data_IF_811405900330
#
_entry.id   IF_811405900330
#
_cell.length_a   1.000
_cell.length_b   1.000
_cell.length_c   1.000
_cell.angle_alpha   90.00
_cell.angle_beta   90.00
_cell.angle_gamma   90.00
#
_symmetry.space_group_name_H-M   'P 1'
#
loop_
_entity.id
_entity.type
_entity.pdbx_description
1 polymer ?
#
# COMPACT_ATOMS: atom_id res chain seq x y z
N UNK A 1 20.35 21.84 3.99
CA UNK A 1 19.43 21.89 3.09
C UNK A 1 18.72 20.07 3.27
N UNK A 2 17.56 19.92 3.37
CA UNK A 2 17.15 18.57 3.32
C UNK A 2 16.82 17.99 1.79
N UNK A 3 17.58 17.20 0.78
CA UNK A 3 17.08 17.37 -0.80
C UNK A 3 15.55 16.85 -1.20
N UNK A 4 15.18 17.43 -2.18
CA UNK A 4 14.26 17.19 -3.00
C UNK A 4 13.60 15.43 -2.93
N UNK A 5 14.89 14.90 -3.31
CA UNK A 5 14.84 13.47 -2.98
C UNK A 5 14.56 12.56 -1.81
N UNK A 6 15.07 12.95 -0.89
CA UNK A 6 15.15 12.69 0.61
C UNK A 6 13.71 12.77 1.23
N UNK A 7 12.95 13.94 1.37
CA UNK A 7 11.57 14.18 1.22
C UNK A 7 10.76 13.12 0.53
N UNK A 8 10.62 12.80 -0.61
CA UNK A 8 10.16 11.89 -1.12
C UNK A 8 10.12 11.01 -1.11
N UNK A 9 10.93 10.20 -0.74
CA UNK A 9 11.90 8.93 0.15
C UNK A 9 10.81 8.82 1.25
N UNK A 10 10.88 9.32 2.27
CA UNK A 10 10.62 9.91 3.31
C UNK A 10 8.92 9.48 3.59
N UNK A 11 8.10 9.94 2.65
CA UNK A 11 6.87 10.16 2.29
C UNK A 11 6.23 8.91 1.87
N UNK A 12 7.12 8.54 0.88
CA UNK A 12 6.85 6.75 0.68
C UNK A 12 7.07 5.69 1.63
N UNK A 13 8.25 5.82 2.42
CA UNK A 13 8.80 4.92 3.58
C UNK A 13 7.62 5.16 4.64
N UNK A 14 6.85 6.04 4.70
CA UNK A 14 5.78 6.64 6.18
C UNK A 14 4.25 5.86 4.82
N UNK A 15 3.92 5.96 3.90
CA UNK A 15 2.81 5.55 3.70
C UNK A 15 3.38 3.51 3.51
N UNK A 16 4.25 3.26 3.00
CA UNK A 16 4.55 2.01 3.36
C UNK A 16 4.73 1.20 4.93
N UNK A 17 4.83 1.78 5.51
CA UNK A 17 4.07 1.64 7.04
C UNK A 17 3.32 1.54 7.33
N UNK A 18 2.27 2.48 6.77
CA UNK A 18 0.92 2.57 7.10
C UNK A 18 0.30 1.41 6.05
N UNK A 19 0.95 1.41 5.36
CA UNK A 19 0.29 0.42 4.32
C UNK A 19 0.32 -1.19 5.04
N UNK A 20 1.22 -1.75 5.42
CA UNK A 20 1.57 -2.63 5.92
C UNK A 20 0.76 -2.77 7.36
N UNK A 21 0.54 -1.68 7.94
CA UNK A 21 -0.36 -2.01 9.22
C UNK A 21 -2.34 -1.76 8.83
N UNK A 22 -2.37 -1.39 7.81
CA UNK A 22 -3.64 -1.47 7.03
C UNK A 22 -4.12 -2.70 6.44
N UNK A 23 -2.78 -3.66 6.02
CA UNK A 23 -2.99 -4.68 5.55
C UNK A 23 -2.87 -5.86 6.37
N UNK A 24 -2.14 -6.03 8.03
CA UNK A 24 -2.41 -6.60 8.90
C UNK A 24 -4.13 -6.72 9.64
N UNK A 25 -4.24 -5.36 9.25
CA UNK A 25 -5.57 -5.06 10.21
C UNK A 25 -6.70 -5.92 9.32
N UNK A 26 -6.89 -5.52 7.86
CA UNK A 26 -7.41 -5.90 6.87
C UNK A 26 -7.71 -7.35 7.10
N UNK A 27 -6.79 -8.22 7.13
CA UNK A 27 -6.39 -8.91 6.69
C UNK A 27 -6.83 -9.87 7.99
N UNK A 28 -6.14 -9.35 9.34
CA UNK A 28 -7.09 -9.95 10.37
C UNK A 28 -8.48 -9.97 10.85
N UNK A 29 -8.99 -9.31 10.14
CA UNK A 29 -10.91 -8.99 9.97
C UNK A 29 -11.34 -9.83 8.79
N UNK A 30 -10.45 -10.86 7.78
CA UNK A 30 -10.51 -11.38 6.59
C UNK A 30 -10.68 -10.72 4.82
N UNK A 31 -10.68 -9.46 5.65
CA UNK A 31 -10.83 -8.72 4.30
C UNK A 31 -9.53 -8.55 3.24
N UNK A 32 -10.00 -9.05 2.12
CA UNK A 32 -8.93 -9.09 0.91
C UNK A 32 -9.50 -7.57 0.11
N UNK A 33 -8.33 -7.16 0.10
CA UNK A 33 -8.34 -6.04 -0.75
C UNK A 33 -7.65 -5.88 -2.16
N UNK A 34 -8.75 -5.05 -3.14
CA UNK A 34 -8.31 -5.10 -4.45
C UNK A 34 -8.46 -3.50 -4.81
N UNK A 35 -6.97 -2.94 -5.19
CA UNK A 35 -6.65 -2.07 -5.69
C UNK A 35 -6.88 -1.79 -7.21
N UNK A 36 -7.80 -0.51 -7.84
CA UNK A 36 -8.53 -0.78 -9.49
C UNK A 36 -7.34 0.17 -9.74
N UNK A 37 -6.11 0.30 -10.77
CA UNK A 37 -5.70 1.12 -11.16
C UNK A 37 -5.55 1.75 -12.55
N UNK A 38 -6.14 2.61 -13.06
CA UNK A 38 -6.51 2.48 -14.24
C UNK A 38 -6.14 4.54 -15.27
N UNK A 39 -6.09 4.56 -16.60
CA UNK A 39 -6.38 5.48 -16.59
C UNK A 39 -7.52 6.32 -16.63
N UNK A 40 -8.08 7.62 -16.98
CA UNK A 40 -9.25 8.12 -17.16
C UNK A 40 -10.30 7.55 -18.15
N UNK A 41 -11.21 7.02 -18.02
CA UNK A 41 -12.09 6.71 -18.90
C UNK A 41 -11.57 5.06 -18.90
N UNK A 42 -11.18 4.37 -18.51
CA UNK A 42 -10.59 3.12 -18.99
C UNK A 42 -11.86 1.93 -18.59
N UNK A 43 -12.72 2.53 -18.20
CA UNK A 43 -14.17 1.75 -17.83
C UNK A 43 -14.03 1.12 -16.19
N UNK A 44 -13.77 1.40 -15.38
CA UNK A 44 -13.10 0.74 -13.75
C UNK A 44 -14.84 0.54 -13.39
N UNK A 45 -15.18 1.68 -13.39
CA UNK A 45 -16.73 1.92 -12.74
C UNK A 45 -17.66 0.88 -13.07
N UNK A 46 -17.58 0.74 -14.11
CA UNK A 46 -18.33 -0.15 -15.33
C UNK A 46 -18.51 -1.58 -14.85
N UNK A 47 -17.10 -1.81 -14.55
CA UNK A 47 -16.56 -3.36 -14.48
C UNK A 47 -17.08 -3.00 -13.14
N UNK A 48 -16.76 -2.40 -11.75
CA UNK A 48 -16.48 -2.39 -10.65
C UNK A 48 -18.15 -2.58 -10.30
N UNK A 49 -19.28 -1.63 -11.24
CA UNK A 49 -20.43 -1.75 -10.78
C UNK A 49 -20.74 -3.19 -11.00
N UNK A 50 -20.61 -3.89 -12.27
CA UNK A 50 -21.24 -5.52 -12.78
C UNK A 50 -20.04 -6.57 -11.55
N UNK A 51 -19.45 -6.70 -11.24
CA UNK A 51 -18.39 -7.19 -10.01
C UNK A 51 -18.88 -7.44 -9.11
N UNK A 52 -19.66 -6.24 -8.28
CA UNK A 52 -20.28 -5.85 -7.12
C UNK A 52 -21.66 -6.67 -7.06
N UNK A 53 -22.31 -6.35 -8.53
CA UNK A 53 -24.11 -7.33 -8.43
C UNK A 53 -23.59 -8.24 -8.69
N UNK A 54 -22.79 -9.01 -9.26
CA UNK A 54 -22.59 -10.53 -9.30
C UNK A 54 -22.05 -11.24 -7.65
N UNK A 55 -21.36 -9.98 -6.77
CA UNK A 55 -21.51 -10.38 -5.95
C UNK A 55 -22.12 -10.63 -4.97
N UNK A 56 -22.92 -9.52 -4.81
CA UNK A 56 -24.63 -9.77 -3.84
C UNK A 56 -25.26 -10.53 -4.76
N UNK A 57 -25.26 -10.78 -5.99
CA UNK A 57 -25.80 -12.20 -6.28
C UNK A 57 -25.50 -13.74 -5.95
N UNK A 58 -24.43 -13.65 -5.37
CA UNK A 58 -23.58 -14.88 -4.75
C UNK A 58 -23.43 -14.87 -3.25
N UNK A 59 -23.89 -13.62 -2.43
CA UNK A 59 -24.28 -13.62 -1.18
C UNK A 59 -22.85 -13.37 -0.47
N UNK A 60 -21.89 -13.07 -1.10
CA UNK A 60 -20.87 -12.92 -1.28
C UNK A 60 -20.47 -11.21 -0.80
N UNK A 61 -20.13 -11.35 1.28
CA UNK A 61 -19.91 -9.72 2.03
C UNK A 61 -18.74 -8.87 0.79
N UNK A 62 -19.76 -7.63 0.39
CA UNK A 62 -18.01 -6.90 -0.72
C UNK A 62 -18.28 -5.40 -0.29
N UNK A 63 -17.86 -5.02 -0.27
CA UNK A 63 -17.92 -3.40 -0.14
C UNK A 63 -16.75 -2.82 -1.45
N UNK A 64 -17.23 -1.14 -1.49
CA UNK A 64 -16.06 -0.60 -2.20
C UNK A 64 -16.06 0.72 -2.10
N UNK A 65 -14.93 1.26 -2.19
CA UNK A 65 -14.84 2.92 -2.07
C UNK A 65 -14.24 3.73 -3.49
N UNK A 66 -14.44 3.98 -4.02
CA UNK A 66 -14.16 5.12 -5.44
C UNK A 66 -13.44 6.28 -4.81
N UNK A 67 -12.93 6.72 -5.58
CA UNK A 67 -11.90 8.04 -5.19
C UNK A 67 -11.30 8.64 -6.16
N UNK A 68 -12.20 9.96 -6.17
CA UNK A 68 -12.22 10.56 -7.36
C UNK A 68 -11.42 12.25 -6.92
N UNK A 69 -10.76 13.41 -8.02
CA UNK A 69 -10.44 14.44 -7.78
C UNK A 69 -12.24 14.89 -7.56
N UNK A 70 -13.31 14.93 -8.08
CA UNK A 70 -14.34 15.80 -8.06
C UNK A 70 -15.61 14.60 -8.36
N UNK A 71 -16.79 15.43 -7.61
CA UNK A 71 -18.34 14.59 -7.80
C UNK A 71 -18.01 13.32 -7.43
N UNK A 72 -19.60 12.85 -7.25
CA UNK A 72 -19.86 11.51 -6.69
C UNK A 72 -20.29 10.44 -7.29
N UNK A 73 -20.40 10.87 -9.30
CA UNK A 73 -20.90 10.12 -9.79
C UNK A 73 -20.57 8.43 -9.62
N UNK A 74 -18.78 8.00 -9.69
CA UNK A 74 -18.88 6.87 -9.24
C UNK A 74 -19.72 6.26 -8.20
N UNK A 75 -19.77 6.78 -7.38
CA UNK A 75 -20.28 6.32 -5.75
C UNK A 75 -21.70 5.97 -6.14
N UNK A 76 -22.14 7.02 -6.89
CA UNK A 76 -23.71 6.66 -7.34
C UNK A 76 -23.97 5.51 -8.05
N UNK A 77 -23.36 5.60 -9.17
CA UNK A 77 -23.23 4.86 -9.76
C UNK A 77 -23.36 2.94 -9.20
N UNK A 78 -22.35 2.99 -8.62
CA UNK A 78 -21.81 1.84 -8.04
C UNK A 78 -22.47 1.49 -7.09
N UNK A 79 -23.60 2.57 -5.81
CA UNK A 79 -24.36 2.28 -5.21
C UNK A 79 -25.57 0.92 -5.87
N UNK A 80 -25.76 1.07 -7.23
CA UNK A 80 -26.89 0.58 -7.94
C UNK A 80 -26.96 -1.21 -8.01
N UNK A 81 -25.60 -1.24 -7.67
CA UNK A 81 -25.68 -3.02 -7.41
C UNK A 81 -26.09 -3.63 -5.70
N UNK A 82 -26.22 -2.78 -4.92
CA UNK A 82 -26.67 -3.12 -3.59
C UNK A 82 -25.81 -3.46 -2.61
N UNK A 83 -24.46 -3.19 -2.77
CA UNK A 83 -23.10 -3.14 -2.56
C UNK A 83 -22.96 -1.67 -1.32
N UNK A 84 -22.68 -1.60 -0.05
CA UNK A 84 -22.18 -0.61 0.58
C UNK A 84 -21.02 0.04 -0.14
N UNK A 85 -21.14 1.34 -0.52
CA UNK A 85 -20.37 2.08 -1.20
C UNK A 85 -19.88 3.10 -0.77
N UNK A 86 -18.58 3.68 -0.65
CA UNK A 86 -18.09 5.26 -0.12
C UNK A 86 -16.89 6.16 -1.02
N UNK A 87 -17.75 7.10 -1.61
CA UNK A 87 -17.29 8.07 -1.96
C UNK A 87 -15.83 8.70 -1.36
N UNK A 88 -14.51 8.79 -1.86
CA UNK A 88 -13.47 9.93 -1.40
C UNK A 88 -13.52 10.95 -2.31
N UNK A 89 -13.43 12.35 -1.93
CA UNK A 89 -12.94 12.91 -2.87
C UNK A 89 -11.26 13.42 -2.02
N UNK A 90 -10.05 13.31 -3.01
CA UNK A 90 -9.08 13.46 -2.89
C UNK A 90 -8.42 14.71 -2.63
N UNK A 91 -9.16 15.64 -3.04
CA UNK A 91 -8.97 17.37 -2.61
C UNK A 91 -8.17 17.79 -3.48
N UNK A 92 -8.01 16.98 -4.65
CA UNK A 92 -6.88 17.65 -5.45
C UNK A 92 -5.18 16.75 -5.88
N UNK A 93 -5.39 15.60 -4.91
CA UNK A 93 -4.56 14.19 -4.89
C UNK A 93 -4.93 13.96 -6.18
N UNK A 94 -3.74 13.47 -7.11
CA UNK A 94 -3.91 12.20 -8.17
C UNK A 94 -3.88 10.58 -7.64
N UNK A 95 -3.82 10.77 -6.29
CA UNK A 95 -4.24 8.77 -6.05
C UNK A 95 -4.32 8.76 -4.62
N UNK A 96 -4.60 7.69 -4.01
CA UNK A 96 -5.09 7.34 -2.75
C UNK A 96 -3.57 7.06 -1.84
N UNK A 97 -3.73 7.75 -0.31
CA UNK A 97 -2.43 7.25 0.70
C UNK A 97 -2.99 5.86 1.21
N UNK A 98 -2.32 4.68 2.14
CA UNK A 98 -2.65 4.26 3.05
C UNK A 98 -3.57 4.72 3.75
N UNK A 99 -2.38 5.25 4.51
CA UNK A 99 -3.57 6.70 5.89
C UNK A 99 -4.48 6.92 5.54
N UNK A 100 -4.86 7.76 4.34
CA UNK A 100 -6.00 8.21 3.75
C UNK A 100 -7.37 7.15 3.59
N UNK A 101 -6.45 6.20 3.18
CA UNK A 101 -7.90 4.95 2.74
C UNK A 101 -8.24 4.39 4.36
N UNK A 102 -7.27 4.25 5.19
CA UNK A 102 -7.38 4.00 7.05
C UNK A 102 -8.35 4.45 7.54
N UNK A 103 -8.08 5.79 7.92
CA UNK A 103 -9.38 6.82 7.98
C UNK A 103 -10.83 6.40 7.46
N UNK A 104 -11.06 6.40 5.98
CA UNK A 104 -12.30 6.30 5.51
C UNK A 104 -12.50 4.76 5.83
N UNK A 105 -12.03 3.76 6.12
CA UNK A 105 -12.72 2.59 6.22
C UNK A 105 -12.99 2.58 7.77
N UNK A 106 -12.07 3.15 8.86
CA UNK A 106 -12.70 2.98 10.05
C UNK A 106 -13.78 3.86 10.48
N UNK A 107 -14.69 3.12 11.03
CA UNK A 107 -16.41 3.14 11.58
C UNK A 107 -17.20 3.15 10.44
N UNK A 108 -16.44 2.67 9.24
CA UNK A 108 -18.03 2.33 7.91
C UNK A 108 -17.44 1.14 7.40
N UNK A 109 -16.18 0.58 7.23
CA UNK A 109 -16.10 -0.48 6.49
C UNK A 109 -17.32 -1.61 7.19
N UNK A 110 -18.23 -2.22 7.07
CA UNK A 110 -19.11 -3.15 7.71
C UNK A 110 -18.12 -4.36 7.56
N UNK A 111 -18.76 -5.14 9.33
CA UNK A 111 -18.15 -6.34 9.49
C UNK A 111 -18.66 -7.49 8.61
N UNK A 112 -17.65 -8.54 8.72
CA UNK A 112 -17.44 -9.51 7.99
C UNK A 112 -17.19 -9.15 6.51
N UNK A 113 -17.12 -8.06 6.02
CA UNK A 113 -16.67 -7.55 4.76
C UNK A 113 -15.52 -8.42 3.99
N UNK A 114 -16.04 -9.62 2.92
CA UNK A 114 -14.93 -10.48 2.42
C UNK A 114 -14.32 -9.58 1.71
N UNK A 115 -14.63 -9.28 0.51
CA UNK A 115 -14.00 -8.30 -0.40
C UNK A 115 -14.14 -6.98 -0.69
N UNK A 116 -13.20 -5.86 0.01
CA UNK A 116 -13.42 -4.54 -0.23
C UNK A 116 -12.26 -4.46 -1.53
N UNK A 117 -13.42 -3.46 -2.47
CA UNK A 117 -12.99 -2.78 -3.93
C UNK A 117 -12.77 -1.11 -3.72
N UNK A 118 -11.50 -1.42 -4.04
CA UNK A 118 -10.73 0.46 -3.89
C UNK A 118 -10.62 0.86 -5.63
N UNK A 119 -11.37 1.62 -6.07
CA UNK A 119 -11.47 2.08 -7.17
C UNK A 119 -10.50 3.81 -7.01
N UNK A 120 -9.11 3.19 -7.42
CA UNK A 120 -9.04 4.16 -7.38
C UNK A 120 -8.89 5.76 -8.25
N UNK A 121 -8.28 6.80 -8.05
CA UNK A 121 -8.31 8.01 -9.29
C UNK A 121 -7.90 6.97 -10.70
N UNK A 122 -8.59 7.61 -11.53
CA UNK A 122 -7.95 7.31 -13.40
C UNK A 122 -6.80 8.21 -13.60
N UNK A 123 -5.26 7.28 -12.86
CA UNK A 123 -4.17 7.66 -12.90
C UNK A 123 -3.22 6.41 -13.41
N UNK A 124 -2.57 6.34 -13.95
CA UNK A 124 -1.52 5.13 -14.13
C UNK A 124 -0.09 5.88 -13.56
N UNK A 125 0.40 7.02 -13.30
CA UNK A 125 1.88 7.43 -12.86
C UNK A 125 1.59 7.68 -11.54
N UNK A 126 0.82 8.29 -10.59
CA UNK A 126 1.09 8.54 -9.08
C UNK A 126 0.79 7.51 -8.43
N UNK A 127 -0.72 6.52 -8.57
CA UNK A 127 -0.88 5.70 -7.91
C UNK A 127 0.40 4.06 -7.86
N UNK A 128 0.58 4.16 -8.89
CA UNK A 128 1.66 2.98 -8.88
C UNK A 128 2.48 2.94 -8.11
N UNK A 129 3.26 4.03 -7.43
CA UNK A 129 3.88 3.89 -6.62
C UNK A 129 3.34 4.00 -4.97
N UNK A 130 2.00 4.13 -4.70
CA UNK A 130 1.68 4.00 -3.15
C UNK A 130 0.83 2.65 -2.87
N UNK A 131 1.46 2.30 -2.44
CA UNK A 131 0.96 0.86 -1.29
C UNK A 131 0.01 1.39 -0.80
N UNK A 132 -1.33 0.55 -0.71
CA UNK A 132 -2.68 0.59 -0.32
C UNK A 132 -2.92 -0.24 0.56
N UNK A 133 -1.87 -1.00 1.17
CA UNK A 133 -1.75 -2.28 2.12
C UNK A 133 -2.80 -3.25 1.31
N UNK A 134 -2.85 -3.40 -0.18
CA UNK A 134 -3.98 -4.25 -0.92
C UNK A 134 -3.22 -5.47 -0.80
N UNK A 135 -4.35 -6.72 -1.60
CA UNK A 135 -4.22 -7.71 -1.47
C UNK A 135 -4.15 -8.07 -2.77
N UNK A 136 -4.33 -7.55 -3.92
CA UNK A 136 -4.17 -7.38 -5.51
C UNK A 136 -4.36 -6.28 -5.65
N UNK A 137 -3.08 -5.32 -6.58
CA UNK A 137 -3.13 -4.67 -7.70
C UNK A 137 -3.68 -5.05 -8.62
N UNK A 138 -4.35 -4.17 -9.59
CA UNK A 138 -5.10 -4.83 -10.53
C UNK A 138 -4.95 -3.62 -11.71
N UNK A 139 -4.41 -4.21 -12.60
CA UNK A 139 -4.21 -2.71 -14.01
C UNK A 139 -5.17 -2.87 -15.01
N UNK A 140 -5.94 -1.87 -14.86
CA UNK A 140 -6.97 -1.74 -16.54
C UNK A 140 -6.41 -1.06 -17.17
N UNK A 141 -6.79 -1.62 -19.05
CA UNK A 141 -6.11 -0.88 -19.76
C UNK A 141 -7.78 -1.09 -20.70
N UNK A 142 -8.01 -0.11 -21.27
CA UNK A 142 -9.03 -0.14 -22.37
C UNK A 142 -8.31 -0.46 -23.93
N UNK A 143 -8.88 -1.12 -24.72
CA UNK A 143 -8.70 -1.30 -25.60
C UNK A 143 -8.50 0.10 -27.03
N UNK A 144 -9.02 1.15 -26.38
CA UNK A 144 -9.17 2.49 -26.99
C UNK A 144 -7.81 3.26 -26.71
N UNK A 145 -7.11 2.99 -25.81
CA UNK A 145 -5.44 3.37 -25.19
C UNK A 145 -4.33 3.02 -26.09
N UNK A 146 -4.47 1.86 -27.03
CA UNK A 146 -3.38 1.65 -27.58
C UNK A 146 -2.98 0.39 -26.92
N UNK A 147 -1.98 -0.14 -27.80
CA UNK A 147 -1.25 -2.14 -27.12
C UNK A 147 0.21 -1.50 -26.28
N UNK A 148 0.89 -0.18 -26.73
CA UNK A 148 1.59 0.64 -26.32
C UNK A 148 2.12 0.68 -24.83
N UNK A 149 0.59 1.06 -24.35
CA UNK A 149 0.56 1.47 -22.95
C UNK A 149 1.48 0.44 -22.11
N UNK A 150 1.65 -0.81 -21.91
CA UNK A 150 2.67 -1.20 -20.92
C UNK A 150 3.79 -0.76 -20.48
N UNK A 151 4.45 -0.46 -22.26
CA UNK A 151 5.85 0.42 -22.23
C UNK A 151 5.73 1.58 -21.94
N UNK A 152 4.73 2.34 -22.12
CA UNK A 152 4.48 3.79 -21.06
C UNK A 152 4.31 3.85 -20.34
N UNK A 153 3.59 3.00 -19.11
CA UNK A 153 3.39 2.83 -17.83
C UNK A 153 4.42 1.58 -16.91
N UNK A 154 5.44 1.57 -17.37
CA UNK A 154 5.81 0.15 -16.80
C UNK A 154 5.87 0.15 -15.39
N UNK A 155 5.99 0.76 -14.55
CA UNK A 155 6.02 0.66 -13.18
C UNK A 155 4.01 0.16 -12.86
N UNK A 156 3.25 0.96 -13.13
CA UNK A 156 1.78 0.40 -13.06
C UNK A 156 1.83 -0.75 -13.38
N UNK A 157 1.80 -1.56 -15.03
CA UNK A 157 2.25 -2.99 -15.11
C UNK A 157 3.14 -3.65 -14.46
N UNK A 158 4.03 -3.40 -14.22
CA UNK A 158 5.14 -3.43 -13.71
C UNK A 158 4.91 -4.41 -12.13
N UNK A 159 3.97 -3.82 -11.18
CA UNK A 159 3.80 -3.87 -10.09
C UNK A 159 2.52 -4.51 -9.82
N UNK A 160 1.47 -4.81 -11.29
CA UNK A 160 0.20 -5.59 -11.41
C UNK A 160 0.10 -7.07 -10.70
N UNK A 161 -0.60 -7.44 -9.98
CA UNK A 161 -0.66 -8.74 -10.12
C UNK A 161 -2.05 -9.31 -10.78
N UNK A 162 -2.72 -9.03 -11.74
CA UNK A 162 -3.49 -8.72 -12.53
C UNK A 162 -3.64 -7.82 -13.36
N UNK A 163 -3.67 -7.99 -14.55
CA UNK A 163 -3.70 -6.86 -15.84
C UNK A 163 -4.93 -7.05 -16.85
N UNK A 164 -6.52 -6.19 -16.39
CA UNK A 164 -7.55 -6.49 -17.08
C UNK A 164 -7.63 -5.56 -18.46
N UNK A 165 -8.18 -6.25 -19.77
CA UNK A 165 -8.01 -5.20 -21.13
C UNK A 165 -9.64 -5.09 -20.92
N UNK A 166 -10.04 -3.71 -21.02
CA UNK A 166 -11.80 -3.51 -21.29
C UNK A 166 -12.34 -3.01 -22.63
N UNK A 167 -13.48 -2.85 -22.45
CA UNK A 167 -14.02 -2.73 -23.97
C UNK A 167 -13.94 -3.36 -25.19
N UNK A 168 -12.99 -4.80 -25.12
CA UNK A 168 -12.90 -5.43 -25.65
C UNK A 168 -14.44 -5.76 -27.15
N UNK A 169 -15.53 -5.43 -26.91
CA UNK A 169 -16.25 -5.02 -28.07
C UNK A 169 -16.04 -3.97 -28.91
N UNK A 170 -14.81 -3.43 -28.61
CA UNK A 170 -14.73 -1.85 -29.91
C UNK A 170 -13.33 -2.14 -30.29
N UNK A 171 -13.01 -3.56 -30.15
CA UNK A 171 -11.40 -3.62 -30.32
C UNK A 171 -11.26 -4.01 -31.76
N UNK A 172 -11.87 -4.22 -32.80
CA UNK A 172 -11.78 -4.31 -33.97
C UNK A 172 -12.44 -2.82 -34.27
N UNK A 173 -13.02 -2.18 -33.51
CA UNK A 173 -13.36 -0.90 -34.18
C UNK A 173 -12.25 0.08 -34.33
N UNK A 174 -11.47 -0.05 -33.09
CA UNK A 174 -10.35 0.85 -32.67
C UNK A 174 -9.00 -0.19 -33.33
N UNK A 175 -9.03 -1.22 -33.77
CA UNK A 175 -7.50 -1.67 -34.28
C UNK A 175 -6.89 -2.43 -33.65
N UNK A 176 -7.77 -2.89 -32.43
CA UNK A 176 -6.70 -2.83 -31.62
C UNK A 176 -5.86 -4.48 -31.59
N UNK A 177 -4.61 -4.23 -31.37
CA UNK A 177 -3.79 -5.75 -31.18
C UNK A 177 -3.37 -5.85 -30.15
N UNK A 178 -4.72 -7.04 -29.88
CA UNK A 178 -4.34 -7.85 -28.73
C UNK A 178 -3.04 -8.83 -28.68
N UNK A 179 -2.40 -9.23 -29.15
CA UNK A 179 -1.34 -9.20 -29.21
C UNK A 179 0.25 -8.89 -29.04
N UNK A 180 0.42 -7.83 -29.67
CA UNK A 180 0.99 -6.87 -29.35
C UNK A 180 1.07 -6.10 -27.41
N UNK A 181 0.27 -6.15 -27.13
CA UNK A 181 -0.32 -5.84 -26.26
C UNK A 181 0.41 -6.81 -24.86
N UNK A 182 -0.30 -7.83 -25.28
CA UNK A 182 0.02 -8.85 -24.46
C UNK A 182 1.59 -9.25 -24.74
N UNK A 183 2.57 -8.71 -25.67
CA UNK A 183 4.08 -9.10 -25.94
C UNK A 183 4.43 -7.96 -24.75
N UNK A 184 3.84 -6.73 -25.05
CA UNK A 184 4.12 -5.60 -23.91
C UNK A 184 3.93 -6.12 -22.70
N UNK A 185 3.43 -6.49 -21.95
CA UNK A 185 3.19 -6.50 -20.77
C UNK A 185 4.21 -7.94 -20.40
N UNK A 186 3.68 -9.11 -21.09
CA UNK A 186 5.16 -10.07 -20.36
C UNK A 186 6.35 -9.58 -20.90
N UNK A 187 6.90 -8.35 -21.32
CA UNK A 187 8.90 -7.51 -21.79
C UNK A 187 8.46 -7.00 -20.08
N UNK A 188 7.28 -5.99 -19.21
CA UNK A 188 7.52 -5.39 -18.49
C UNK A 188 6.96 -6.04 -17.30
N UNK A 189 5.94 -7.19 -17.20
CA UNK A 189 5.63 -7.91 -16.16
C UNK A 189 5.51 -9.32 -16.28
N UNK A 190 6.46 -10.23 -16.46
CA UNK A 190 6.31 -11.70 -17.18
C UNK A 190 5.76 -12.35 -16.37
N UNK A 191 4.56 -13.46 -16.98
CA UNK A 191 3.75 -14.14 -16.44
C UNK A 191 2.55 -13.79 -15.14
N UNK A 192 1.92 -12.16 -15.72
CA UNK A 192 1.10 -11.75 -14.91
C UNK A 192 0.21 -12.09 -15.97
N UNK A 193 -1.45 -12.49 -15.47
CA UNK A 193 -2.23 -12.79 -16.14
C UNK A 193 -3.12 -11.27 -16.81
N UNK A 194 -3.07 -11.69 -18.11
CA UNK A 194 -3.91 -10.60 -18.48
C UNK A 194 -5.56 -11.37 -19.28
N UNK A 195 -6.30 -10.72 -18.74
CA UNK A 195 -7.94 -10.95 -18.65
C UNK A 195 -8.72 -9.89 -19.53
N UNK A 196 -9.72 -10.27 -20.56
CA UNK A 196 -10.39 -9.52 -21.22
C UNK A 196 -11.82 -9.29 -21.09
N UNK A 197 -11.98 -8.34 -21.28
CA UNK A 197 -13.60 -8.01 -20.87
C UNK A 197 -14.45 -6.72 -21.92
N UNK A 198 -15.53 -7.04 -21.56
CA UNK A 198 -16.74 -6.27 -22.20
C UNK A 198 -17.80 -6.06 -20.84
N UNK A 199 -17.70 -5.56 -20.28
CA UNK A 199 -19.12 -5.56 -19.16
C UNK A 199 -20.14 -5.13 -19.22
N UNK A 200 -20.24 -4.17 -20.10
CA UNK A 200 -21.12 -3.87 -21.22
C UNK A 200 -21.89 -5.26 -21.86
N UNK A 201 -21.31 -6.12 -22.43
CA UNK A 201 -21.44 -7.57 -22.69
C UNK A 201 -22.00 -8.51 -21.70
N UNK A 202 -21.35 -8.76 -20.40
CA UNK A 202 -20.90 -9.49 -19.25
C UNK A 202 -19.96 -10.14 -19.88
N UNK A 203 -19.08 -9.96 -20.56
CA UNK A 203 -17.98 -10.94 -21.27
C UNK A 203 -16.70 -10.50 -20.23
N UNK A 204 -16.49 -11.49 -19.41
CA UNK A 204 -15.12 -11.54 -18.30
C UNK A 204 -15.53 -11.03 -16.60
N UNK A 205 -16.62 -11.11 -16.96
CA UNK A 205 -17.62 -10.64 -15.51
C UNK A 205 -17.74 -11.58 -14.50
N UNK A 206 -17.15 -10.84 -13.25
CA UNK A 206 -16.83 -12.46 -12.46
C UNK A 206 -15.50 -12.94 -12.00
N UNK A 207 -14.85 -12.95 -13.44
CA UNK A 207 -13.33 -13.37 -13.30
C UNK A 207 -12.28 -12.47 -11.71
N UNK A 208 -12.59 -10.90 -12.08
CA UNK A 208 -12.05 -10.28 -11.08
C UNK A 208 -12.67 -10.90 -9.59
N UNK A 209 -14.12 -11.00 -8.99
CA UNK A 209 -14.18 -11.39 -8.22
C UNK A 209 -13.67 -12.78 -7.88
N UNK A 210 -13.77 -13.46 -8.93
CA UNK A 210 -13.12 -15.17 -8.45
C UNK A 210 -11.95 -15.17 -8.48
N UNK A 211 -10.96 -13.99 -8.84
CA UNK A 211 -9.64 -13.70 -8.50
C UNK A 211 -9.12 -13.21 -7.41
N UNK A 212 -10.35 -12.34 -6.63
CA UNK A 212 -10.01 -11.76 -5.25
C UNK A 212 -10.39 -12.68 -4.04
N UNK A 213 -11.29 -13.60 -4.44
CA UNK A 213 -12.14 -15.08 -3.44
C UNK A 213 -10.98 -15.52 -3.25
N UNK A 214 -9.96 -16.34 -4.52
CA UNK A 214 -9.07 -17.30 -4.59
C UNK A 214 -8.12 -16.56 -3.94
N UNK A 215 -7.61 -15.22 -3.72
CA UNK A 215 -6.61 -14.62 -3.06
C UNK A 215 -6.76 -14.89 -1.70
N UNK A 216 -8.38 -14.68 -1.20
CA UNK A 216 -8.40 -14.49 0.09
C UNK A 216 -8.50 -15.76 0.72
N UNK A 217 -8.40 -16.52 -0.05
CA UNK A 217 -8.61 -18.28 0.22
C UNK A 217 -7.24 -18.72 0.39
N UNK A 218 -5.63 -17.58 0.29
CA UNK A 218 -4.73 -18.04 0.14
C UNK A 218 -4.29 -18.85 -1.43
N UNK A 219 -4.99 -18.51 -2.40
CA UNK A 219 -4.50 -18.69 -3.48
C UNK A 219 -2.70 -18.06 -4.07
N UNK A 220 -2.39 -18.95 -4.82
CA UNK A 220 -0.90 -18.29 -5.01
C UNK A 220 -1.20 -16.88 -6.23
N UNK A 221 -1.03 -15.54 -5.71
CA UNK A 221 -0.83 -14.23 -6.25
C UNK A 221 0.42 -14.53 -7.10
N UNK A 222 0.37 -13.85 -8.37
CA UNK A 222 1.31 -13.76 -9.07
C UNK A 222 2.29 -12.29 -8.55
N UNK A 223 3.78 -12.39 -8.21
CA UNK A 223 4.33 -11.97 -7.50
C UNK A 223 5.39 -10.81 -8.74
N UNK A 224 4.78 -9.75 -8.48
CA UNK A 224 5.82 -8.91 -9.17
C UNK A 224 6.80 -8.74 -9.83
N UNK A 225 7.87 -8.70 -10.65
CA UNK A 225 9.30 -8.67 -11.01
C UNK A 225 9.67 -7.26 -10.20
N UNK A 226 8.64 -6.41 -10.18
CA UNK A 226 9.40 -4.93 -9.75
C UNK A 226 8.97 -4.22 -8.14
N UNK A 227 8.02 -5.45 -8.19
CA UNK A 227 7.87 -5.57 -6.15
C UNK A 227 9.38 -5.84 -5.65
N UNK A 228 10.04 -6.59 -6.33
CA UNK A 228 10.94 -7.05 -5.42
C UNK A 228 12.30 -6.10 -5.70
N UNK A 229 12.29 -4.93 -6.42
CA UNK A 229 13.13 -4.32 -6.59
C UNK A 229 13.38 -3.05 -5.65
N UNK A 230 12.28 -3.10 -5.31
CA UNK A 230 11.54 -1.52 -3.95
C UNK A 230 12.66 -2.23 -2.65
N UNK A 231 13.69 -1.39 -2.03
CA UNK A 231 14.39 -2.34 -1.08
C UNK A 231 13.72 -2.07 0.33
N UNK A 232 12.89 -1.47 0.28
CA UNK A 232 12.15 -1.31 1.57
C UNK A 232 11.19 -2.56 2.14
N UNK A 233 11.10 -3.81 1.50
CA UNK A 233 10.85 -5.38 1.76
C UNK A 233 12.08 -6.06 2.22
N UNK A 234 12.65 -5.84 3.38
CA UNK A 234 13.05 -6.95 4.07
C UNK A 234 14.14 -6.35 5.55
N UNK A 235 13.73 -6.14 6.38
CA UNK A 235 14.71 -7.15 7.68
C UNK A 235 14.21 -7.61 8.38
N UNK A 236 14.12 -8.65 8.11
CA UNK A 236 14.22 -10.20 9.30
C UNK A 236 14.93 -9.75 10.56
N UNK A 237 14.60 -9.40 12.13
CA UNK A 237 15.67 -9.60 12.46
C UNK A 237 15.07 -10.86 13.41
N UNK A 238 16.22 -11.41 13.25
CA UNK A 238 16.46 -13.04 13.90
C UNK A 238 16.96 -12.69 15.19
N UNK A 239 16.07 -12.35 16.30
CA UNK A 239 16.51 -12.45 17.53
C UNK A 239 17.66 -14.29 17.80
N UNK A 240 18.69 -14.00 17.91
CA UNK A 240 19.43 -15.19 18.41
C UNK A 240 19.39 -15.42 19.57
N UNK A 241 18.95 -16.82 20.24
CA UNK A 241 19.46 -16.85 21.66
C UNK A 241 19.95 -16.98 22.06
N UNK A 242 20.54 -16.48 23.40
CA UNK A 242 21.32 -16.13 24.37
C UNK A 242 21.23 -16.58 25.69
N UNK A 243 20.81 -17.75 25.76
CA UNK A 243 20.69 -17.81 27.11
C UNK A 243 20.85 -16.96 28.35
N UNK A 244 20.34 -16.28 29.11
CA UNK A 244 20.91 -15.94 30.83
C UNK A 244 21.15 -17.27 31.69
N UNK A 245 22.22 -17.58 32.15
CA UNK A 245 21.84 -18.31 33.15
C UNK A 245 22.26 -17.87 34.65
N UNK A 246 21.41 -18.00 35.57
CA UNK A 246 21.85 -17.12 37.45
C UNK A 246 22.65 -18.05 38.20
N UNK A 247 23.68 -17.20 37.85
CA UNK A 247 24.74 -17.82 38.88
C UNK A 247 24.83 -17.29 40.23
N UNK A 248 25.00 -17.84 41.36
CA UNK A 248 24.86 -17.25 42.63
C UNK A 248 25.93 -17.82 43.37
N UNK A 249 26.63 -16.81 43.96
CA UNK A 249 27.38 -17.30 44.57
C UNK A 249 27.91 -16.21 45.78
N UNK A 250 27.78 -17.13 47.26
CA UNK A 250 27.83 -16.28 48.58
C UNK A 250 29.30 -16.36 48.88
N UNK A 251 29.70 -15.22 49.21
CA UNK A 251 30.92 -15.26 50.15
C UNK A 251 30.86 -14.45 51.39
N UNK A 252 31.36 -15.25 52.22
CA UNK A 252 31.53 -15.27 53.88
C UNK A 252 32.76 -14.77 54.42
N UNK A 253 32.54 -13.64 54.75
CA UNK A 253 33.97 -12.75 55.56
C UNK A 253 33.47 -11.74 57.21
N UNK A 254 34.23 -12.41 57.44
CA UNK A 254 34.39 -11.39 58.99
C UNK A 254 34.61 -10.26 59.21
N UNK A 255 34.01 -9.66 59.73
CA UNK A 255 34.62 -8.32 60.32
C UNK A 255 33.80 -6.91 60.37
N UNK A 256 33.64 -5.61 61.35
CA UNK A 256 31.95 -5.07 61.28
C UNK A 256 32.28 -3.75 60.88
N UNK A 257 30.94 -3.53 60.30
CA UNK A 257 30.81 -2.14 60.29
C UNK A 257 30.01 -2.08 58.58
N UNK A 258 28.95 -1.15 58.73
CA UNK A 258 27.69 -1.94 57.57
C UNK A 258 27.86 -1.00 56.43
N UNK A 259 27.47 -1.35 55.35
CA UNK A 259 26.71 -0.98 54.22
C UNK A 259 26.51 -2.12 53.05
N UNK A 260 24.93 -2.09 52.82
CA UNK A 260 25.00 -2.60 51.37
C UNK A 260 25.26 -1.96 49.88
N UNK A 261 25.99 -1.89 49.36
CA UNK A 261 26.52 -1.84 47.80
C UNK A 261 25.81 -2.78 46.55
N UNK A 262 25.45 -2.21 46.13
CA UNK A 262 24.73 -2.73 44.33
C UNK A 262 25.75 -2.85 43.42
N UNK A 263 26.88 -3.53 42.78
CA UNK A 263 27.11 -3.46 41.36
C UNK A 263 26.51 -3.59 40.61
N UNK A 264 26.91 -2.72 39.38
CA UNK A 264 26.32 -3.31 38.04
C UNK A 264 27.56 -3.01 37.37
N UNK A 265 27.29 -4.83 37.24
CA UNK A 265 28.47 -4.60 35.59
C UNK A 265 28.01 -4.28 34.46
N UNK A 266 29.18 -3.42 33.44
CA UNK A 266 28.71 -2.47 32.78
C UNK A 266 29.70 -3.71 31.49
N UNK A 267 28.64 -4.55 31.22
CA UNK A 267 28.70 -5.15 29.95
C UNK A 267 29.50 -4.12 28.35
N UNK A 268 30.81 -4.54 28.04
CA UNK A 268 31.38 -3.88 27.26
C UNK A 268 31.54 -5.52 26.01
N UNK A 269 30.25 -5.06 25.52
CA UNK A 269 30.19 -6.00 23.91
C UNK A 269 30.43 -5.38 22.72
N UNK A 270 31.19 -6.15 22.15
CA UNK A 270 31.15 -5.78 20.11
C UNK A 270 30.08 -6.47 19.51
N UNK A 271 29.86 -5.57 18.91
CA UNK A 271 28.58 -5.94 17.82
C UNK A 271 29.44 -5.92 16.33
N UNK A 272 28.94 -7.42 15.72
CA UNK A 272 29.69 -7.85 14.19
C UNK A 272 28.51 -7.28 13.85
N UNK A 273 29.12 -6.05 12.45
CA UNK A 273 27.45 -6.23 11.40
C UNK A 273 28.37 -6.74 10.23
N UNK A 274 27.40 -7.63 9.37
CA UNK A 274 28.22 -8.04 7.86
C UNK A 274 27.39 -7.50 6.60
N UNK A 275 28.00 -6.69 5.72
CA UNK A 275 27.29 -6.08 4.72
C UNK A 275 28.03 -6.38 3.17
N UNK A 276 26.90 -7.07 2.42
CA UNK A 276 27.09 -7.78 1.24
C UNK A 276 28.13 -7.23 0.61
N UNK A 277 28.30 -6.09 0.41
CA UNK A 277 29.27 -4.77 -0.53
C UNK A 277 30.40 -4.33 0.66
N UNK A 278 30.25 -4.38 1.48
CA UNK A 278 31.46 -3.29 2.62
C UNK A 278 32.31 -4.57 3.57
N UNK A 279 31.71 -5.65 3.67
CA UNK A 279 32.64 -6.58 4.49
C UNK A 279 32.03 -6.27 6.22
N UNK A 280 32.89 -7.11 7.02
CA UNK A 280 32.56 -6.61 8.50
C UNK A 280 32.74 -5.66 9.27
N UNK A 281 31.96 -4.87 9.85
CA UNK A 281 32.56 -3.85 11.22
C UNK A 281 32.05 -4.18 12.35
N UNK A 282 32.98 -3.63 13.52
CA UNK A 282 32.81 -3.77 14.85
C UNK A 282 32.87 -2.38 15.25
N UNK A 283 31.37 -2.42 16.24
CA UNK A 283 31.45 -0.94 16.71
C UNK A 283 31.63 -0.96 18.44
N UNK A 284 31.78 -0.60 18.96
CA UNK A 284 31.94 -0.77 20.57
C UNK A 284 31.27 0.80 20.88
N UNK A 285 30.08 0.09 22.09
CA UNK A 285 29.48 1.11 22.90
C UNK A 285 29.75 1.89 23.95
N UNK A 286 29.58 3.32 23.95
CA UNK A 286 29.44 3.56 25.05
C UNK A 286 28.56 4.74 25.74
N UNK A 287 28.33 4.24 26.91
CA UNK A 287 26.96 4.65 28.16
C UNK A 287 26.54 6.14 28.32
N UNK A 288 25.60 6.13 29.18
CA UNK A 288 24.31 6.90 28.63
C UNK A 288 24.35 8.82 28.69
N UNK A 289 23.22 9.66 28.36
CA UNK A 289 23.55 10.74 28.08
C UNK A 289 22.03 11.14 28.76
N UNK A 290 21.96 11.77 29.76
CA UNK A 290 20.31 12.31 30.01
C UNK A 290 20.19 13.79 30.01
N UNK A 291 18.78 14.12 29.80
CA UNK A 291 18.70 15.50 29.17
C UNK A 291 18.10 16.19 30.17
N UNK A 292 18.73 17.21 30.51
CA UNK A 292 18.18 18.42 31.79
C UNK A 292 16.94 19.81 31.01
N UNK A 293 15.76 19.99 31.53
CA UNK A 293 15.07 20.77 31.59
C UNK A 293 15.43 22.41 31.33
N UNK A 294 15.56 23.16 30.73
CA UNK A 294 15.16 24.83 31.76
C UNK A 294 13.42 25.31 31.11
N UNK A 295 13.03 25.75 32.10
CA UNK A 295 12.09 27.07 31.25
C UNK A 295 12.28 28.30 31.52
N UNK A 296 12.17 29.32 30.69
CA UNK A 296 11.53 30.57 30.67
C UNK A 296 10.70 31.14 29.57
N UNK A 297 9.80 31.93 29.54
CA UNK A 297 9.11 32.22 28.40
C UNK A 297 8.89 33.60 27.70
N UNK A 298 8.67 33.16 26.42
CA UNK A 298 8.98 34.35 25.16
C UNK A 298 7.38 34.60 24.88
N UNK A 299 7.60 36.27 24.70
CA UNK A 299 6.53 36.90 24.64
C UNK A 299 6.49 36.82 23.28
N UNK A 300 4.74 36.92 22.60
CA UNK A 300 3.75 37.06 21.59
C UNK A 300 4.18 38.31 21.21
N UNK A 301 4.58 38.78 20.38
CA UNK A 301 4.71 39.99 19.10
C UNK A 301 3.45 39.69 18.26
N UNK A 302 2.13 40.36 17.86
CA UNK A 302 1.51 40.15 16.87
C UNK A 302 2.32 40.10 15.23
N UNK A 303 1.91 39.37 14.39
CA UNK A 303 2.46 39.80 13.19
C UNK A 303 0.93 40.18 12.36
N UNK A 304 1.10 41.46 11.41
CA UNK A 304 0.02 41.88 11.21
C UNK A 304 -0.50 41.42 9.69
N UNK A 305 -2.16 41.24 9.51
CA UNK A 305 -2.33 40.71 7.95
C UNK A 305 -2.46 41.22 6.53
N UNK A 306 -1.94 40.09 6.25
CA UNK A 306 -1.44 40.87 4.33
C UNK A 306 -2.94 40.37 3.82
N UNK A 307 -4.32 40.35 3.71
CA UNK A 307 -5.08 40.08 2.60
C UNK A 307 -5.03 41.57 1.45
N UNK A 308 -4.44 41.10 0.36
CA UNK A 308 -5.09 41.99 -0.68
C UNK A 308 -4.06 41.89 -1.94
N UNK A 309 -4.04 41.42 -3.12
CA UNK A 309 -3.73 41.59 -4.37
C UNK A 309 -3.59 40.58 -5.45
N UNK A 310 -5.07 40.60 -6.16
CA UNK A 310 -4.49 39.54 -7.71
C UNK A 310 -6.03 40.01 -8.05
N UNK A 311 -6.21 41.32 -8.75
CA UNK A 311 -7.29 41.24 -9.58
C UNK A 311 -6.73 42.08 -10.63
N UNK A 312 -6.76 41.39 -11.83
CA UNK A 312 -6.36 42.30 -12.90
C UNK A 312 -7.06 40.78 -14.44
#
# INVERSE_FOLDING_TARGET
MCREVDLQQAVLAKNDATAHSLRAGLTARGTTVVNLLSSPGSGKTELLERELARACERGVPVAALTADLATENDAVRLARSGAPVKQVLTDGLCHLEAGMLGRHLDNWLPDGTRILFVENVGNLVCPASYDLGETLRVVLASVTEGEDKPLKYPTAFGLAQLVVVTKTDIAEAVDFDEAAFRAHVQQVNPGVEVVLTAARRGEGVGTLLDRALAAGEGAPVHTPVMARQHPYQQHTHTHGDMGAHDDTHTHRDHGAHGASHTHTHAHTGIHTHTHPDLGTHEHPHTGPHAHAHPDEPLVMTPVPDSAAQYRS
#
